data_IF_686650709118
#
_entry.id   IF_686650709118
#
_cell.length_a   1.000
_cell.length_b   1.000
_cell.length_c   1.000
_cell.angle_alpha   90.00
_cell.angle_beta   90.00
_cell.angle_gamma   90.00
#
_symmetry.space_group_name_H-M   'P 1'
#
loop_
_entity.id
_entity.type
_entity.pdbx_description
1 polymer ?
#
# COMPACT_ATOMS: atom_id res chain seq x y z
N UNK A 1 -6.84 17.48 6.03
CA UNK A 1 -6.72 17.21 4.40
C UNK A 1 -5.44 17.29 3.83
N UNK A 2 -4.85 16.01 4.11
CA UNK A 2 -4.02 15.29 3.34
C UNK A 2 -4.75 15.33 2.10
N UNK A 3 -4.16 15.11 1.29
CA UNK A 3 -4.96 15.61 -0.20
C UNK A 3 -5.40 13.97 -0.44
N UNK A 4 -6.78 14.34 -0.19
CA UNK A 4 -8.01 13.35 -0.33
C UNK A 4 -7.62 12.74 -2.11
N UNK A 5 -7.67 14.13 -2.86
CA UNK A 5 -7.99 13.45 -4.52
C UNK A 5 -6.31 13.18 -5.22
N UNK A 6 -5.79 12.13 -4.75
CA UNK A 6 -4.82 11.83 -5.88
C UNK A 6 -3.61 12.52 -6.59
N UNK A 7 -3.02 13.45 -5.62
CA UNK A 7 -1.65 13.99 -5.61
C UNK A 7 -1.14 13.60 -4.54
N UNK A 8 0.67 13.66 -4.75
CA UNK A 8 1.21 13.63 -3.83
C UNK A 8 1.40 14.47 -2.97
N UNK A 9 1.07 14.30 -1.18
CA UNK A 9 1.25 15.00 -0.15
C UNK A 9 2.72 15.96 -0.34
N UNK A 10 3.42 15.72 -0.88
CA UNK A 10 4.74 16.36 -1.18
C UNK A 10 4.95 17.71 -2.35
N UNK A 11 3.48 17.62 -3.14
CA UNK A 11 3.40 18.45 -4.16
C UNK A 11 1.95 19.22 -4.34
N UNK A 12 1.07 18.86 -3.00
CA UNK A 12 0.23 19.68 -2.39
C UNK A 12 0.15 21.04 -2.12
N UNK A 13 -0.71 22.18 -2.43
CA UNK A 13 -0.29 23.67 -2.38
C UNK A 13 -1.64 24.31 -2.02
N UNK A 14 -2.33 23.47 -1.27
CA UNK A 14 -3.96 24.12 -1.07
C UNK A 14 -3.45 24.80 0.18
N UNK A 15 -4.06 26.16 0.58
CA UNK A 15 -4.02 26.85 1.70
C UNK A 15 -5.31 27.07 2.55
N UNK A 16 -5.96 26.40 1.69
CA UNK A 16 -7.77 27.27 2.21
C UNK A 16 -7.90 25.73 2.84
N UNK A 17 -7.45 24.28 3.23
CA UNK A 17 -7.99 23.21 3.80
C UNK A 17 -7.26 22.91 4.86
N UNK A 18 -7.62 22.38 5.91
CA UNK A 18 -6.67 22.06 7.00
C UNK A 18 -5.95 20.45 6.75
N UNK A 19 -4.66 20.40 5.90
CA UNK A 19 -3.91 19.36 7.05
C UNK A 19 -4.58 17.94 7.67
N UNK A 20 -4.47 16.76 7.42
CA UNK A 20 -5.27 15.48 8.09
C UNK A 20 -4.47 14.60 7.85
N UNK A 21 -3.82 13.68 8.73
CA UNK A 21 -2.08 12.71 8.72
C UNK A 21 -3.98 11.53 8.34
N UNK A 22 -3.82 11.00 7.07
CA UNK A 22 -4.26 9.74 6.84
C UNK A 22 -3.10 8.64 6.68
N UNK A 23 -3.36 8.11 7.86
CA UNK A 23 -2.43 6.76 8.22
C UNK A 23 -2.62 6.02 7.03
N UNK A 24 -1.89 5.32 6.45
CA UNK A 24 -1.49 4.57 5.42
C UNK A 24 -1.88 2.93 5.71
N UNK A 25 -3.23 2.97 5.94
CA UNK A 25 -3.72 1.56 5.66
C UNK A 25 -2.80 0.82 4.21
N UNK A 26 -1.84 0.05 4.66
CA UNK A 26 -0.94 -0.62 3.56
C UNK A 26 -1.50 -1.76 2.70
N UNK A 27 -1.16 -1.83 2.22
CA UNK A 27 -1.93 -3.15 0.59
C UNK A 27 -2.14 -4.25 1.33
N UNK A 28 -3.00 -4.70 1.49
CA UNK A 28 -3.23 -6.28 1.91
C UNK A 28 -2.26 -7.03 0.87
N UNK A 29 -1.95 -8.31 1.49
CA UNK A 29 -1.02 -8.90 1.00
C UNK A 29 -2.15 -9.71 -0.55
N UNK A 30 -1.33 -9.86 -1.24
CA UNK A 30 -1.59 -10.39 -2.08
C UNK A 30 -1.84 -11.74 -2.53
N UNK A 31 -1.21 -12.62 -1.93
CA UNK A 31 -0.58 -13.92 -1.72
C UNK A 31 -1.16 -14.66 -0.43
N UNK A 32 -1.20 -15.48 -0.01
CA UNK A 32 -1.33 -16.44 1.23
C UNK A 32 -0.24 -16.47 2.03
N UNK A 33 -0.40 -16.65 3.32
CA UNK A 33 0.77 -16.82 3.81
C UNK A 33 1.82 -18.18 3.39
N UNK A 34 1.39 -19.47 3.36
CA UNK A 34 1.96 -20.57 2.85
C UNK A 34 2.41 -20.41 1.65
N UNK A 35 1.90 -19.81 0.40
CA UNK A 35 2.55 -19.22 -0.80
C UNK A 35 4.30 -18.17 -0.59
N UNK A 36 3.66 -17.54 0.65
CA UNK A 36 4.93 -16.39 0.95
C UNK A 36 6.13 -16.86 1.38
N UNK A 37 5.79 -17.76 2.25
CA UNK A 37 7.07 -18.61 3.04
C UNK A 37 7.80 -19.72 2.03
N UNK A 38 6.94 -20.44 0.90
CA UNK A 38 7.19 -21.05 -0.09
C UNK A 38 8.44 -20.20 -1.39
N UNK A 39 7.69 -18.97 -1.16
CA UNK A 39 8.22 -18.10 -1.92
C UNK A 39 9.40 -17.62 -1.37
N UNK A 40 9.91 -17.39 -0.08
CA UNK A 40 11.04 -17.02 0.99
C UNK A 40 12.11 -17.99 0.85
N UNK A 41 11.34 -19.80 0.91
CA UNK A 41 12.31 -20.61 1.24
C UNK A 41 13.02 -20.91 0.08
N UNK A 42 12.17 -21.12 -0.87
CA UNK A 42 12.19 -21.91 -2.21
C UNK A 42 12.47 -21.12 -3.21
N UNK A 43 12.46 -19.66 -3.30
CA UNK A 43 12.60 -18.74 -3.92
C UNK A 43 11.63 -19.17 -5.86
N UNK A 44 10.31 -19.47 -4.67
CA UNK A 44 9.53 -19.88 -6.27
C UNK A 44 8.10 -18.97 -6.48
N UNK A 45 8.42 -18.75 -7.36
CA UNK A 45 7.32 -17.57 -7.84
C UNK A 45 6.69 -17.64 -8.36
N UNK A 46 5.20 -18.35 -8.00
CA UNK A 46 4.30 -19.00 -8.20
C UNK A 46 3.14 -18.41 -8.08
N UNK A 47 2.12 -17.79 -8.67
CA UNK A 47 0.83 -16.99 -8.86
C UNK A 47 0.16 -18.16 -7.43
N UNK A 48 -0.47 -17.05 -6.93
CA UNK A 48 -1.45 -18.34 -5.66
C UNK A 48 -2.61 -17.67 -6.08
N UNK A 49 -3.02 -18.98 -6.83
CA UNK A 49 -4.08 -19.69 -7.19
C UNK A 49 -5.45 -19.88 -5.61
N UNK A 50 -4.86 -20.41 -4.71
CA UNK A 50 -5.01 -19.97 -3.57
C UNK A 50 -6.03 -18.30 -3.45
#
# INVERSE_FOLDING_TARGET
>A
ESCINGHRSSSCTHTLRPLYEVRSKGRPPSQCEECRDARRKNRRHVKCSC
#
